data_IF_195195442442
#
_entry.id   IF_195195442442
#
_cell.length_a   1.000
_cell.length_b   1.000
_cell.length_c   1.000
_cell.angle_alpha   90.00
_cell.angle_beta   90.00
_cell.angle_gamma   90.00
#
_symmetry.space_group_name_H-M   'P 1'
#
loop_
_entity.id
_entity.type
_entity.pdbx_description
1 polymer ?
#
# COMPACT_ATOMS: atom_id res chain seq x y z
N UNK A 1 -17.08 -11.52 1.37
CA UNK A 1 -16.68 -12.40 1.38
C UNK A 1 -16.16 -12.75 2.44
N UNK A 2 -16.25 -14.10 2.87
CA UNK A 2 -15.77 -14.38 3.99
C UNK A 2 -14.47 -15.50 4.04
N UNK A 3 -13.95 -15.91 5.07
CA UNK A 3 -12.74 -16.53 5.60
C UNK A 3 -11.92 -16.82 4.11
N UNK A 4 -11.00 -15.39 3.92
CA UNK A 4 -10.12 -15.45 2.71
C UNK A 4 -8.52 -15.98 3.18
N UNK A 5 -7.87 -16.62 2.82
CA UNK A 5 -6.79 -17.05 3.18
C UNK A 5 -5.58 -15.81 2.42
N UNK A 6 -6.10 -15.11 1.71
CA UNK A 6 -4.63 -14.19 1.53
C UNK A 6 -5.31 -13.29 1.43
N UNK A 7 -5.04 -11.75 0.42
CA UNK A 7 -5.90 -10.61 0.56
C UNK A 7 -6.73 -10.54 -0.02
N UNK A 8 -7.58 -9.77 0.52
CA UNK A 8 -8.96 -9.51 -0.12
C UNK A 8 -8.62 -8.38 -1.52
N UNK A 9 -8.32 -7.47 -1.69
CA UNK A 9 -7.81 -6.88 -2.64
C UNK A 9 -6.26 -6.95 -3.34
N UNK A 10 -6.31 -7.85 -4.23
CA UNK A 10 -4.89 -8.00 -5.05
C UNK A 10 -4.18 -7.82 -6.38
N UNK A 11 -3.45 -6.84 -6.68
CA UNK A 11 -2.88 -6.38 -7.50
C UNK A 11 -1.12 -6.87 -7.54
N UNK A 12 -0.96 -8.19 -8.28
CA UNK A 12 0.76 -8.04 -8.35
C UNK A 12 1.04 -8.24 -9.25
N UNK A 13 2.32 -7.39 -10.46
CA UNK A 13 2.88 -7.48 -11.46
C UNK A 13 4.20 -8.35 -11.47
N UNK A 14 4.20 -8.73 -9.60
CA UNK A 14 5.87 -9.05 -9.94
C UNK A 14 6.20 -10.47 -10.12
N UNK A 15 7.53 -10.47 -11.31
CA UNK A 15 7.87 -11.45 -11.70
C UNK A 15 8.23 -12.79 -10.83
N UNK A 16 9.30 -12.53 -9.68
CA UNK A 16 9.84 -13.35 -9.03
C UNK A 16 8.87 -13.58 -7.55
N UNK A 17 8.77 -14.58 -7.18
CA UNK A 17 8.29 -14.84 -5.15
C UNK A 17 9.46 -14.26 -4.70
N UNK A 18 9.97 -13.64 -4.66
CA UNK A 18 11.40 -13.00 -3.82
C UNK A 18 11.19 -11.56 -3.86
N UNK A 19 10.78 -11.28 -2.37
CA UNK A 19 10.83 -9.90 -2.21
C UNK A 19 12.20 -9.22 -1.84
N UNK A 20 11.86 -7.85 -2.70
CA UNK A 20 13.41 -7.73 -2.72
C UNK A 20 13.68 -6.32 -1.48
N UNK A 21 13.17 -6.66 -0.49
CA UNK A 21 13.08 -6.36 0.66
C UNK A 21 13.62 -7.15 1.69
N UNK A 22 14.71 -7.09 1.97
CA UNK A 22 15.52 -7.84 3.06
C UNK A 22 14.56 -6.98 4.34
N UNK A 23 14.23 -7.95 5.42
CA UNK A 23 13.51 -7.52 6.74
C UNK A 23 15.04 -7.19 8.07
N UNK A 24 14.72 -6.43 9.01
CA UNK A 24 15.73 -5.96 9.35
C UNK A 24 16.40 -7.08 10.33
N UNK A 25 17.82 -7.04 10.45
CA UNK A 25 18.43 -8.68 10.76
C UNK A 25 18.76 -9.49 9.44
N UNK A 26 17.93 -9.27 8.71
CA UNK A 26 18.65 -10.48 6.77
C UNK A 26 20.05 -9.72 6.79
N UNK A 27 20.84 -10.88 7.03
CA UNK A 27 22.61 -10.29 5.76
C UNK A 27 21.99 -10.88 4.92
N UNK A 28 20.84 -10.24 3.75
CA UNK A 28 21.22 -10.88 2.52
C UNK A 28 21.51 -9.57 1.68
N UNK A 29 22.14 -9.42 0.89
CA UNK A 29 22.58 -8.04 -0.25
C UNK A 29 21.21 -7.80 -0.59
N UNK A 30 20.70 -6.63 -0.37
CA UNK A 30 19.04 -7.04 -0.49
C UNK A 30 19.42 -6.44 -2.15
N UNK A 31 18.00 -6.95 -2.76
CA UNK A 31 17.94 -7.87 -4.05
C UNK A 31 18.25 -6.42 -4.77
N UNK A 32 18.85 -6.03 -5.99
CA UNK A 32 19.23 -5.34 -6.67
C UNK A 32 17.47 -4.62 -7.53
N UNK A 33 17.20 -3.61 -6.72
CA UNK A 33 15.81 -3.48 -7.91
C UNK A 33 16.30 -3.25 -9.82
N UNK A 34 16.15 -4.37 -10.16
CA UNK A 34 16.87 -4.14 -11.43
C UNK A 34 15.05 -3.76 -12.39
N UNK A 35 15.85 -2.68 -12.96
CA UNK A 35 14.88 -2.06 -14.04
C UNK A 35 15.08 -2.45 -15.24
N UNK A 36 14.17 -3.43 -15.90
CA UNK A 36 14.02 -4.06 -16.81
C UNK A 36 13.44 -2.88 -18.47
N UNK A 37 14.11 -3.23 -19.61
CA UNK A 37 13.32 -2.58 -20.35
C UNK A 37 12.27 -2.94 -20.53
N UNK A 38 11.43 -1.90 -20.50
CA UNK A 38 9.68 -2.11 -20.77
C UNK A 38 9.69 -2.05 -22.48
N UNK A 39 9.13 -3.66 -22.63
CA UNK A 39 8.91 -4.12 -23.46
C UNK A 39 7.07 -4.46 -23.99
N UNK A 40 6.56 -4.85 -25.32
CA UNK A 40 5.41 -5.48 -25.26
C UNK A 40 4.82 -6.47 -24.21
N UNK A 41 5.89 -7.33 -24.21
CA UNK A 41 6.05 -8.60 -22.77
C UNK A 41 5.42 -7.53 -21.30
N UNK A 42 5.91 -6.53 -21.24
CA UNK A 42 5.97 -6.06 -19.98
C UNK A 42 4.02 -5.71 -19.55
N UNK A 43 4.07 -6.23 -18.05
CA UNK A 43 2.43 -6.13 -17.91
C UNK A 43 1.98 -4.69 -17.89
N UNK A 44 0.37 -4.57 -17.79
CA UNK A 44 0.30 -3.14 -17.81
C UNK A 44 -1.11 -3.40 -16.57
N UNK A 45 -1.33 -3.13 -15.64
CA UNK A 45 -2.20 -3.14 -14.94
C UNK A 45 -2.41 -1.35 -14.67
N UNK A 46 -3.87 -0.76 -15.17
CA UNK A 46 -4.73 0.55 -15.17
C UNK A 46 -5.48 0.37 -15.14
N UNK A 47 -6.47 1.59 -14.77
CA UNK A 47 -7.59 1.91 -14.49
C UNK A 47 -8.97 0.77 -14.14
N UNK A 48 -7.99 0.54 -13.03
CA UNK A 48 -9.55 -0.82 -12.45
C UNK A 48 -10.28 0.50 -11.27
N UNK A 49 -11.54 0.42 -11.06
CA UNK A 49 -12.47 0.92 -10.16
C UNK A 49 -13.07 -0.33 -9.25
N UNK A 50 -13.13 -0.39 -8.15
CA UNK A 50 -13.93 -1.15 -7.43
C UNK A 50 -14.72 -0.13 -6.56
N UNK A 51 -16.04 -1.15 -6.27
CA UNK A 51 -17.23 -0.07 -5.24
C UNK A 51 -17.27 -1.24 -4.60
N UNK A 52 -17.94 -1.11 -3.14
CA UNK A 52 -18.72 -1.63 -2.24
C UNK A 52 -17.97 -3.02 -2.49
N UNK A 53 -16.91 -3.42 -1.55
CA UNK A 53 -16.70 -4.51 -1.17
C UNK A 53 -16.45 -4.71 0.27
N UNK A 54 -17.09 -6.23 0.54
CA UNK A 54 -17.09 -6.28 1.72
C UNK A 54 -16.81 -7.66 2.21
N UNK A 55 -15.40 -7.90 3.29
CA UNK A 55 -14.43 -8.74 3.49
C UNK A 55 -14.64 -9.33 5.06
N UNK A 56 -14.80 -9.91 5.12
CA UNK A 56 -14.33 -10.88 6.82
C UNK A 56 -13.59 -11.56 6.75
N UNK A 57 -12.16 -11.96 7.20
CA UNK A 57 -11.09 -12.76 7.48
C UNK A 57 -10.04 -12.85 6.52
N UNK A 58 -9.97 -11.40 6.26
CA UNK A 58 -8.42 -11.64 5.18
C UNK A 58 -7.08 -12.13 5.83
N UNK A 59 -6.09 -12.18 5.34
CA UNK A 59 -4.56 -12.28 5.79
C UNK A 59 -4.18 -10.95 5.51
N UNK A 60 -4.58 -10.11 4.40
CA UNK A 60 -4.11 -8.38 4.27
C UNK A 60 -5.35 -7.43 3.64
N UNK A 61 -5.74 -6.56 3.67
CA UNK A 61 -7.00 -5.70 3.12
C UNK A 61 -6.85 -5.29 1.94
N UNK A 62 -5.73 -4.61 1.41
CA UNK A 62 -5.00 -4.49 -0.17
C UNK A 62 -3.67 -4.31 -0.25
N UNK A 63 -3.61 -5.06 -1.50
CA UNK A 63 -2.49 -5.14 -1.65
C UNK A 63 -1.86 -4.91 -3.39
N UNK A 64 -1.19 -3.89 -3.63
CA UNK A 64 -0.85 -3.10 -4.67
C UNK A 64 0.86 -3.38 -5.28
N UNK A 65 1.12 -3.98 -5.52
CA UNK A 65 2.74 -4.43 -6.31
C UNK A 65 2.59 -4.20 -7.70
N UNK A 66 3.08 -3.08 -8.62
CA UNK A 66 4.02 -2.96 -9.34
C UNK A 66 5.22 -3.08 -10.15
N UNK A 67 5.87 -2.77 -11.21
CA UNK A 67 7.10 -3.28 -11.75
C UNK A 67 7.46 -2.04 -11.15
N UNK A 68 9.51 -2.01 -10.43
CA UNK A 68 10.33 -0.63 -10.95
C UNK A 68 10.49 -0.05 -12.22
N UNK A 69 9.90 -0.53 -13.31
CA UNK A 69 9.98 -0.17 -14.63
C UNK A 69 8.06 0.38 -15.12
N UNK A 70 7.42 -0.80 -14.71
CA UNK A 70 5.86 -0.25 -15.03
C UNK A 70 5.44 -0.38 -13.81
N UNK A 71 4.99 1.02 -12.92
CA UNK A 71 4.10 1.13 -11.78
C UNK A 71 2.88 0.47 -12.05
N UNK A 72 1.59 0.23 -11.10
CA UNK A 72 0.07 -0.60 -11.25
C UNK A 72 -0.52 1.28 -11.34
N UNK A 73 -0.87 1.83 -12.28
CA UNK A 73 -1.59 3.07 -12.48
C UNK A 73 -3.20 3.14 -12.38
N UNK A 74 -3.74 4.43 -11.61
CA UNK A 74 -5.20 4.86 -11.54
C UNK A 74 -5.90 3.46 -11.16
N UNK A 75 -5.81 3.87 -9.53
CA UNK A 75 -6.65 2.28 -9.07
C UNK A 75 -7.51 3.20 -8.52
N UNK A 76 -8.92 3.15 -8.57
CA UNK A 76 -9.48 3.53 -7.78
C UNK A 76 -11.15 2.73 -7.05
N UNK A 77 -11.00 2.56 -5.58
CA UNK A 77 -11.16 1.84 -5.01
C UNK A 77 -12.36 2.88 -3.90
N UNK A 78 -13.38 2.20 -3.78
CA UNK A 78 -14.70 2.98 -2.77
C UNK A 78 -15.18 2.11 -2.21
N UNK A 79 -15.93 2.74 -0.75
CA UNK A 79 -16.93 2.29 -0.07
C UNK A 79 -16.34 0.47 0.12
N UNK A 80 -14.95 0.26 0.89
CA UNK A 80 -14.66 -0.98 1.30
C UNK A 80 -14.98 -1.06 2.73
N UNK A 81 -14.89 -2.30 3.42
CA UNK A 81 -15.26 -2.93 4.73
C UNK A 81 -14.61 -3.86 4.34
N UNK A 82 -13.30 -4.26 5.07
CA UNK A 82 -12.00 -5.28 5.42
C UNK A 82 -12.27 -5.86 6.93
N UNK A 83 -12.11 -7.06 7.37
CA UNK A 83 -11.66 -7.28 8.53
C UNK A 83 -10.82 -8.31 8.20
N UNK A 84 -9.40 -7.94 8.41
CA UNK A 84 -7.96 -8.43 8.15
C UNK A 84 -6.86 -8.32 9.43
N UNK A 85 -5.89 -9.66 9.02
CA UNK A 85 -4.73 -9.52 9.94
C UNK A 85 -3.73 -8.03 9.88
N UNK A 86 -3.35 -7.74 8.44
CA UNK A 86 -3.05 -6.42 8.08
C UNK A 86 -3.40 -5.24 7.11
N UNK A 87 -2.79 -4.89 7.38
CA UNK A 87 -3.13 -3.49 6.31
C UNK A 87 -3.48 -2.82 4.80
N UNK A 88 -3.04 -1.97 4.14
CA UNK A 88 -3.24 -1.45 3.19
C UNK A 88 -1.19 -1.77 2.89
N UNK A 89 -0.70 -2.00 2.03
CA UNK A 89 0.45 -1.99 1.25
C UNK A 89 0.58 -2.00 -1.04
N UNK A 90 1.02 -0.65 -1.00
CA UNK A 90 1.38 -0.18 -1.85
C UNK A 90 2.52 0.27 -2.37
N UNK A 91 3.34 -0.76 -3.16
CA UNK A 91 4.75 -0.38 -3.86
C UNK A 91 4.13 -0.50 -5.27
N UNK A 92 5.11 0.37 -6.06
CA UNK A 92 5.44 0.98 -7.33
C UNK A 92 4.03 1.27 -7.73
N UNK A 93 3.67 2.25 -7.00
CA UNK A 93 2.22 2.85 -7.22
C UNK A 93 2.09 3.93 -7.99
N UNK A 94 1.07 4.03 -9.11
CA UNK A 94 1.05 5.75 -9.85
C UNK A 94 -0.73 5.94 -9.65
N UNK A 95 -1.17 7.06 -8.85
CA UNK A 95 -2.79 7.64 -9.11
C UNK A 95 -3.48 6.40 -8.53
N UNK A 96 -2.97 5.81 -6.69
CA UNK A 96 -4.37 5.00 -6.43
C UNK A 96 -5.08 5.90 -5.54
N UNK A 97 -6.19 5.99 -5.49
CA UNK A 97 -7.26 6.38 -5.09
C UNK A 97 -8.43 5.55 -3.77
N UNK A 98 -8.17 5.92 -2.92
CA UNK A 98 -9.04 5.05 -2.22
C UNK A 98 -9.84 5.96 -0.43
N UNK A 99 -11.06 5.65 -1.16
CA UNK A 99 -12.38 6.56 -0.63
C UNK A 99 -13.39 6.16 0.35
N UNK A 100 -13.70 6.38 1.32
CA UNK A 100 -14.73 5.44 1.84
C UNK A 100 -14.46 4.10 2.60
N UNK A 101 -12.71 4.00 2.85
CA UNK A 101 -12.09 2.65 3.43
C UNK A 101 -12.55 2.32 4.65
N UNK A 102 -13.03 1.29 4.68
CA UNK A 102 -13.13 1.22 6.99
C UNK A 102 -12.48 -0.30 6.97
N UNK A 103 -11.20 -0.32 7.94
CA UNK A 103 -10.44 -1.56 7.93
C UNK A 103 -10.41 -1.60 9.92
N UNK A 104 -10.68 -2.75 9.87
CA UNK A 104 -10.49 -3.59 11.81
C UNK A 104 -9.30 -4.94 11.21
N UNK A 105 -8.53 -3.96 11.86
CA UNK A 105 -7.25 -5.05 11.73
C UNK A 105 -6.68 -5.57 13.13
N UNK A 106 -5.93 -6.57 12.80
CA UNK A 106 -5.67 -7.14 14.19
C UNK A 106 -4.12 -7.10 14.54
N UNK A 107 -3.28 -6.57 13.34
CA UNK A 107 -1.87 -6.38 13.79
C UNK A 107 -1.70 -4.86 12.43
N UNK A 108 -1.75 -3.39 13.25
CA UNK A 108 -1.68 -2.34 12.42
C UNK A 108 0.10 -1.55 12.59
N UNK A 109 0.64 -2.55 11.84
CA UNK A 109 2.61 -2.33 12.37
C UNK A 109 3.38 -2.51 10.87
N UNK A 110 3.23 -1.49 9.52
CA UNK A 110 2.23 -0.56 9.68
C UNK A 110 0.84 -1.00 8.77
N UNK A 111 -0.14 0.09 9.32
CA UNK A 111 -1.79 0.00 8.72
C UNK A 111 -2.09 0.49 7.25
N UNK A 112 -0.79 1.81 6.95
CA UNK A 112 -0.26 1.65 5.49
C UNK A 112 1.44 1.49 5.18
N UNK A 113 1.43 0.61 4.24
CA UNK A 113 3.01 0.80 3.81
C UNK A 113 2.86 1.57 2.37
N UNK A 114 3.70 2.37 1.63
CA UNK A 114 4.14 3.07 0.17
C UNK A 114 4.99 2.98 0.13
N UNK A 115 5.46 2.13 -0.88
CA UNK A 115 6.94 2.12 -1.62
C UNK A 115 6.78 2.85 -2.82
N UNK A 116 7.64 3.81 -3.20
CA UNK A 116 7.56 4.20 -4.44
C UNK A 116 5.99 4.66 -4.98
N UNK A 117 5.69 5.46 -4.22
CA UNK A 117 4.01 5.92 -4.26
C UNK A 117 3.94 7.20 -4.84
N UNK A 118 3.05 7.18 -6.12
CA UNK A 118 3.29 8.80 -7.02
C UNK A 118 1.57 8.72 -7.07
N UNK A 119 1.28 10.44 -6.20
CA UNK A 119 -0.19 10.59 -6.50
C UNK A 119 -0.93 9.46 -5.97
N UNK A 120 -0.74 9.59 -4.00
CA UNK A 120 -1.28 8.08 -3.78
C UNK A 120 -2.52 9.00 -2.82
N UNK A 121 -4.09 9.26 -2.85
CA UNK A 121 -5.02 9.63 -2.23
C UNK A 121 -5.79 8.47 -1.29
N UNK A 122 -5.39 8.83 -0.15
CA UNK A 122 -6.32 8.41 0.97
C UNK A 122 -7.53 9.44 1.53
N UNK A 123 -8.48 9.02 1.50
CA UNK A 123 -9.58 9.82 2.25
C UNK A 123 -10.58 8.87 3.08
N UNK A 124 -10.67 9.35 3.80
CA UNK A 124 -11.79 8.96 4.26
C UNK A 124 -11.80 7.43 5.22
N UNK A 125 -10.24 6.85 5.42
CA UNK A 125 -9.78 5.41 6.04
C UNK A 125 -9.98 5.52 7.76
N UNK A 126 -10.59 4.70 7.89
CA UNK A 126 -11.62 4.56 9.46
C UNK A 126 -10.76 3.52 9.72
N UNK A 127 -9.84 3.04 10.89
CA UNK A 127 -9.31 1.82 11.58
C UNK A 127 -9.58 2.11 13.16
N UNK A 128 -9.72 0.92 13.55
CA UNK A 128 -9.31 0.64 14.94
C UNK A 128 -8.25 1.14 15.48
N UNK A 129 -6.81 0.69 15.62
CA UNK A 129 -6.07 1.14 16.03
C UNK A 129 -4.86 0.61 15.47
N UNK A 130 -3.51 1.36 15.61
CA UNK A 130 -2.29 1.00 15.14
C UNK A 130 -0.81 1.52 15.58
N UNK A 131 0.31 0.41 15.49
CA UNK A 131 0.94 0.82 16.11
C UNK A 131 2.00 1.81 15.36
N UNK A 132 2.13 1.55 14.00
CA UNK A 132 2.67 2.31 13.26
C UNK A 132 1.85 2.82 11.96
N UNK A 133 1.02 3.91 11.80
CA UNK A 133 0.33 4.40 11.14
C UNK A 133 0.78 4.63 9.74
N UNK A 134 1.42 5.20 9.42
CA UNK A 134 2.77 4.95 7.58
C UNK A 134 4.05 5.11 7.70
N UNK A 135 4.51 3.51 6.90
CA UNK A 135 5.39 3.35 6.64
C UNK A 135 6.13 4.31 4.89
N UNK A 136 6.58 5.07 5.13
CA UNK A 136 6.94 5.24 3.69
C UNK A 136 8.47 4.91 3.27
N UNK A 137 8.56 4.15 1.60
CA UNK A 137 9.94 3.94 1.69
C UNK A 137 10.10 4.00 0.07
N UNK A 138 11.35 4.44 0.00
CA UNK A 138 11.63 4.57 -1.89
C UNK A 138 11.92 6.06 -1.79
N UNK A 139 12.49 5.92 -2.73
CA UNK A 139 12.93 7.58 -2.82
C UNK A 139 12.56 8.37 -4.19
N UNK A 140 11.52 6.96 -4.73
CA UNK A 140 10.96 8.08 -6.12
C UNK A 140 8.86 8.12 -5.37
N UNK A 141 8.98 8.49 -4.36
CA UNK A 141 7.72 8.88 -3.57
C UNK A 141 7.19 10.57 -3.69
N UNK A 142 6.01 11.07 -4.42
CA UNK A 142 5.77 12.01 -4.26
C UNK A 142 3.89 12.17 -4.09
N UNK A 143 3.66 13.48 -3.94
CA UNK A 143 1.73 13.71 -3.81
C UNK A 143 1.33 12.15 -2.47
N UNK A 144 1.52 11.72 -1.47
CA UNK A 144 0.94 11.04 -0.76
C UNK A 144 0.25 12.08 0.15
N UNK A 145 -1.66 11.84 0.03
CA UNK A 145 -2.41 12.60 0.46
C UNK A 145 -3.42 12.08 1.12
N UNK A 146 -3.69 12.41 2.88
CA UNK A 146 -4.84 11.61 3.49
C UNK A 146 -5.45 13.15 3.69
N UNK A 147 -7.21 12.87 3.96
CA UNK A 147 -8.05 13.37 4.46
C UNK A 147 -8.80 12.55 5.27
N UNK A 148 -9.65 13.55 6.39
CA UNK A 148 -10.93 12.63 6.97
C UNK A 148 -10.08 10.81 7.90
N UNK A 149 -8.74 11.35 8.11
CA UNK A 149 -7.73 10.22 8.87
C UNK A 149 -7.92 10.53 10.32
N UNK A 150 -8.10 10.00 11.20
CA UNK A 150 -7.92 10.08 12.45
C UNK A 150 -6.42 9.56 12.88
N UNK A 151 -5.12 10.13 13.13
CA UNK A 151 -4.15 10.06 13.25
C UNK A 151 -3.93 9.64 14.42
N UNK A 152 -4.81 10.11 15.84
CA UNK A 152 -4.44 9.96 17.33
C UNK A 152 -4.84 8.18 17.27
N UNK A 153 -5.04 7.48 16.42
CA UNK A 153 -5.35 6.13 16.91
C UNK A 153 -4.28 5.61 17.05
N UNK A 154 -3.39 6.08 16.31
CA UNK A 154 -1.66 5.36 15.99
C UNK A 154 -0.92 5.83 17.44
N UNK A 155 0.04 4.53 17.53
CA UNK A 155 0.86 5.22 18.48
C UNK A 155 2.28 5.87 17.98
N UNK A 156 2.39 5.18 16.74
CA UNK A 156 3.03 6.20 15.91
C UNK A 156 2.73 6.42 14.60
N UNK A 157 2.94 7.62 13.86
CA UNK A 157 1.70 8.55 12.82
C UNK A 157 3.04 7.94 11.71
N UNK A 158 4.04 8.35 11.43
CA UNK A 158 4.91 8.02 10.18
C UNK A 158 6.58 7.46 10.62
N UNK A 159 6.99 6.66 9.71
CA UNK A 159 8.26 6.03 9.17
C UNK A 159 8.79 6.59 7.82
N UNK A 160 9.96 7.05 8.15
CA UNK A 160 10.05 7.23 6.34
C UNK A 160 11.83 6.34 6.32
N UNK A 161 12.13 5.30 5.63
CA UNK A 161 13.18 4.57 5.15
C UNK A 161 13.67 4.96 3.49
N UNK A 162 14.43 4.09 3.44
CA UNK A 162 15.19 3.46 2.22
C UNK A 162 15.08 4.64 1.14
N UNK A 163 15.87 6.18 1.52
CA UNK A 163 15.47 7.54 0.58
C UNK A 163 14.29 8.08 0.69
N UNK A 164 13.33 7.55 1.26
CA UNK A 164 11.85 8.44 1.59
C UNK A 164 11.95 9.71 2.00
N UNK A 165 11.40 10.69 1.79
CA UNK A 165 11.51 11.94 2.13
C UNK A 165 9.74 12.86 2.98
N UNK A 166 10.36 13.11 4.37
CA UNK A 166 8.85 13.42 4.89
C UNK A 166 7.70 14.21 4.27
N UNK A 167 8.11 15.02 3.52
CA UNK A 167 7.58 16.21 2.49
C UNK A 167 7.03 15.40 1.36
N UNK A 168 6.97 14.12 1.27
CA UNK A 168 6.39 13.32 0.29
C UNK A 168 4.52 13.19 0.74
N UNK A 169 4.46 12.55 1.90
CA UNK A 169 3.51 12.88 2.82
C UNK A 169 2.81 13.77 3.25
N UNK A 170 1.37 14.33 3.25
CA UNK A 170 0.81 15.65 3.58
C UNK A 170 -0.82 14.54 4.51
N UNK A 171 -0.52 15.13 5.57
CA UNK A 171 -1.96 14.70 6.67
C UNK A 171 -2.54 16.12 6.59
N UNK A 172 -4.20 16.06 5.65
CA UNK A 172 -4.64 16.93 6.25
C UNK A 172 -6.16 16.62 7.30
N UNK A 173 -6.14 17.23 7.90
CA UNK A 173 -7.30 16.56 8.84
C UNK A 173 -8.80 17.12 8.36
#
# INVERSE_FOLDING_TARGET
MMEVPGEAILFDMYYAAVDPIALVGDKRDAPKVELLPVTEETPVFKDFFIDNVVCDGAEKAIFVRGLPEMSIANINLSNINIKSKKGIDIQEGKNINLSNVKLTIEHGNPLINIQNGNNVNLKNISYNSADLLFRISGDRNSNIKTSGLDVSKAQKQAEFLAGAQEKSLQINK
#
